data_IF_896203896645
#
_entry.id   IF_896203896645
#
_cell.length_a   1.000
_cell.length_b   1.000
_cell.length_c   1.000
_cell.angle_alpha   90.00
_cell.angle_beta   90.00
_cell.angle_gamma   90.00
#
_symmetry.space_group_name_H-M   'P 1'
#
loop_
_entity.id
_entity.type
_entity.pdbx_description
1 polymer ?
#
# COMPACT_ATOMS: atom_id res chain seq x y z
N UNK A 1 -7.55 -15.34 14.99
CA UNK A 1 -7.07 -14.14 16.16
C UNK A 1 -6.43 -13.42 14.77
N UNK A 2 -6.95 -12.00 14.57
CA UNK A 2 -6.17 -10.89 13.83
C UNK A 2 -4.82 -10.76 13.79
N UNK A 3 -4.33 -10.13 12.80
CA UNK A 3 -2.55 -9.43 13.09
C UNK A 3 -2.92 -8.62 14.02
N UNK A 4 -1.67 -8.20 14.69
CA UNK A 4 -1.72 -6.81 16.06
C UNK A 4 -1.36 -5.74 15.31
N UNK A 5 -1.96 -4.36 15.28
CA UNK A 5 -1.61 -3.40 14.87
C UNK A 5 0.41 -3.09 15.60
N UNK A 6 1.06 -2.91 14.75
CA UNK A 6 2.85 -2.69 15.38
C UNK A 6 3.59 -1.74 14.06
N UNK A 7 3.71 -0.89 15.15
CA UNK A 7 4.03 0.27 14.45
C UNK A 7 5.87 0.26 14.39
N UNK A 8 5.84 -0.40 15.31
CA UNK A 8 7.27 -0.39 15.39
C UNK A 8 8.35 -1.80 14.90
N UNK A 9 7.28 -2.25 14.19
CA UNK A 9 7.62 -3.68 13.13
C UNK A 9 8.80 -2.91 12.39
N UNK A 10 9.86 -4.10 11.80
CA UNK A 10 10.65 -3.70 10.91
C UNK A 10 9.92 -3.34 9.53
N UNK A 11 8.79 -4.09 8.92
CA UNK A 11 8.30 -3.26 8.15
C UNK A 11 7.59 -1.74 7.91
N UNK A 12 6.92 -1.94 9.08
CA UNK A 12 6.42 -0.61 9.55
C UNK A 12 7.69 0.80 9.46
N UNK A 13 8.75 0.44 9.99
CA UNK A 13 10.06 1.31 9.86
C UNK A 13 10.32 1.61 8.25
N UNK A 14 10.45 0.28 7.40
CA UNK A 14 11.02 0.47 5.78
C UNK A 14 9.55 1.27 5.31
N UNK A 15 8.72 1.00 5.83
CA UNK A 15 7.47 1.90 4.53
C UNK A 15 7.20 3.24 5.35
N UNK A 16 7.72 3.59 6.70
CA UNK A 16 7.82 5.11 7.14
C UNK A 16 8.67 5.57 6.70
N UNK A 17 9.88 5.04 6.42
CA UNK A 17 10.98 5.55 5.74
C UNK A 17 10.50 5.94 4.31
N UNK A 18 10.33 4.83 3.55
CA UNK A 18 9.80 5.60 1.82
C UNK A 18 8.84 6.41 1.70
N UNK A 19 7.99 6.36 2.83
CA UNK A 19 6.84 7.13 2.70
C UNK A 19 7.17 9.03 3.23
N UNK A 20 8.16 8.79 4.28
CA UNK A 20 8.72 9.82 4.14
C UNK A 20 9.77 10.77 3.50
N UNK A 21 10.50 9.97 2.68
CA UNK A 21 11.47 10.46 1.54
C UNK A 21 10.61 11.03 0.66
N UNK A 22 9.10 10.01 0.60
CA UNK A 22 8.54 11.00 -0.47
C UNK A 22 7.48 12.23 -0.31
N UNK A 23 7.29 11.91 1.02
CA UNK A 23 6.46 13.14 1.41
C UNK A 23 7.79 14.86 1.87
N UNK A 24 8.99 14.32 2.06
CA UNK A 24 9.88 14.99 2.04
C UNK A 24 9.95 15.77 0.84
N UNK A 25 9.62 15.33 -0.61
CA UNK A 25 9.44 16.22 -2.01
C UNK A 25 8.68 17.22 -2.22
N UNK A 26 7.68 17.24 -1.35
CA UNK A 26 6.24 17.90 -1.91
C UNK A 26 5.76 18.30 0.06
N UNK A 27 6.35 19.87 -0.37
CA UNK A 27 6.06 20.43 1.32
C UNK A 27 4.76 20.35 1.64
N UNK A 28 3.61 20.35 0.67
CA UNK A 28 2.14 20.55 1.47
C UNK A 28 1.87 19.03 0.93
N UNK A 29 2.35 18.13 1.39
CA UNK A 29 2.30 16.74 1.43
C UNK A 29 2.58 16.03 2.90
N UNK A 30 1.62 15.59 3.74
CA UNK A 30 1.76 15.13 4.95
C UNK A 30 1.75 13.72 4.57
N UNK A 31 2.40 12.83 5.23
CA UNK A 31 2.13 10.94 5.05
C UNK A 31 2.53 10.61 6.80
N UNK A 32 1.30 9.27 6.96
CA UNK A 32 1.19 8.78 7.59
C UNK A 32 1.88 6.86 7.32
N UNK A 33 1.62 6.80 8.43
CA UNK A 33 2.27 5.05 8.17
C UNK A 33 1.77 3.96 8.98
N UNK A 34 0.92 3.00 9.29
CA UNK A 34 0.37 1.51 9.73
C UNK A 34 0.81 0.67 9.42
N UNK A 35 1.36 -0.35 10.41
CA UNK A 35 1.19 -1.73 9.59
C UNK A 35 0.63 -2.49 11.17
N UNK A 36 -0.05 -3.93 10.58
CA UNK A 36 -0.52 -4.74 10.88
C UNK A 36 0.76 -5.65 10.62
N UNK A 37 1.21 -6.77 11.61
CA UNK A 37 2.55 -7.54 11.44
C UNK A 37 1.82 -9.04 12.04
N UNK A 38 2.05 -10.70 11.89
CA UNK A 38 1.81 -11.46 12.60
C UNK A 38 3.04 -12.21 11.80
N UNK A 39 3.40 -13.68 12.62
CA UNK A 39 3.72 -14.40 12.41
C UNK A 39 5.54 -14.49 13.53
N UNK A 40 6.26 -14.98 13.27
CA UNK A 40 7.24 -14.88 14.63
C UNK A 40 8.63 -14.09 13.58
N UNK A 41 8.34 -13.63 12.02
CA UNK A 41 9.15 -13.04 11.69
C UNK A 41 8.74 -11.83 11.06
N UNK A 42 7.54 -11.37 11.39
CA UNK A 42 6.96 -10.33 10.52
C UNK A 42 6.42 -10.77 8.93
N UNK A 43 6.30 -12.03 8.82
CA UNK A 43 6.22 -12.77 7.59
C UNK A 43 4.33 -12.68 6.86
N UNK A 44 3.30 -12.44 8.16
CA UNK A 44 2.19 -11.41 8.24
C UNK A 44 2.00 -10.76 7.81
N UNK A 45 1.78 -9.37 7.06
CA UNK A 45 1.78 -8.34 7.17
C UNK A 45 0.39 -7.42 6.33
N UNK A 46 -0.14 -6.26 7.10
CA UNK A 46 -0.65 -5.49 5.97
C UNK A 46 -0.39 -4.41 6.57
N UNK A 47 0.60 -3.68 5.44
CA UNK A 47 0.99 -2.42 5.77
C UNK A 47 0.26 -1.07 4.96
N UNK A 48 0.36 0.19 4.99
CA UNK A 48 -0.19 1.29 5.02
C UNK A 48 0.74 2.48 5.19
N UNK A 49 0.69 3.16 3.24
CA UNK A 49 1.17 4.36 3.31
C UNK A 49 0.08 5.29 3.12
N UNK A 50 -0.20 6.25 3.50
CA UNK A 50 -1.21 6.76 3.22
C UNK A 50 -0.56 8.38 3.68
N UNK A 51 -1.09 9.50 2.18
CA UNK A 51 -0.53 11.18 2.05
C UNK A 51 -1.79 11.67 1.96
N UNK A 52 -1.84 12.77 2.67
CA UNK A 52 -2.41 14.25 2.67
C UNK A 52 -1.67 15.28 1.96
N UNK A 53 -2.60 15.83 1.39
CA UNK A 53 -2.49 16.96 0.62
C UNK A 53 -3.59 18.28 1.60
N UNK A 54 -2.15 18.95 1.17
CA UNK A 54 -3.09 20.33 1.62
C UNK A 54 -4.29 20.91 0.65
N UNK A 55 -3.99 20.15 -0.15
CA UNK A 55 -5.01 20.52 -1.63
C UNK A 55 -5.87 19.87 -2.17
N UNK A 56 -6.68 20.32 -3.58
CA UNK A 56 -6.68 18.88 -3.48
C UNK A 56 -6.45 18.69 -5.10
N UNK A 57 -6.63 17.19 -5.38
CA UNK A 57 -5.87 16.47 -6.07
C UNK A 57 -6.39 16.58 -7.61
N UNK A 58 -5.74 17.28 -8.65
CA UNK A 58 -6.59 17.36 -9.66
C UNK A 58 -6.76 16.55 -10.50
N UNK A 59 -7.58 15.97 -11.37
CA UNK A 59 -7.77 15.12 -12.09
C UNK A 59 -6.68 13.98 -12.92
N UNK A 60 -6.01 14.74 -13.51
CA UNK A 60 -4.84 14.96 -14.53
C UNK A 60 -3.75 14.24 -13.04
N UNK A 61 -3.78 15.13 -12.18
CA UNK A 61 -2.80 14.64 -10.67
C UNK A 61 -3.28 13.04 -10.18
N UNK A 62 -4.33 12.63 -10.22
CA UNK A 62 -5.33 11.62 -9.64
C UNK A 62 -4.38 10.52 -10.95
N UNK A 63 -4.80 10.83 -12.13
CA UNK A 63 -4.49 9.61 -12.92
C UNK A 63 -3.05 9.35 -12.77
N UNK A 64 -2.11 10.27 -12.70
CA UNK A 64 -0.80 9.98 -12.81
C UNK A 64 -0.17 9.67 -11.67
N UNK A 65 -0.86 9.90 -10.39
CA UNK A 65 -0.52 9.11 -8.96
C UNK A 65 -0.75 7.66 -9.34
N UNK A 66 -2.48 7.03 -9.74
CA UNK A 66 -2.37 5.50 -10.40
C UNK A 66 -1.53 5.47 -11.34
N UNK A 67 -1.48 5.75 -12.22
CA UNK A 67 -0.35 5.32 -12.92
C UNK A 67 1.25 5.10 -12.64
N UNK A 68 1.87 6.12 -11.70
CA UNK A 68 2.38 5.77 -10.80
C UNK A 68 2.55 4.44 -9.93
N UNK A 69 1.90 4.04 -9.45
CA UNK A 69 1.35 3.29 -8.46
C UNK A 69 1.49 2.11 -9.51
N UNK A 70 0.62 1.92 -10.29
CA UNK A 70 0.38 0.69 -11.16
C UNK A 70 1.24 0.33 -12.21
N UNK A 71 2.81 1.14 -12.53
CA UNK A 71 3.37 1.42 -13.39
C UNK A 71 5.08 1.82 -12.98
N UNK A 72 5.74 1.21 -11.36
CA UNK A 72 6.98 1.61 -10.80
C UNK A 72 7.74 1.71 -11.87
N UNK A 73 8.56 2.39 -11.90
CA UNK A 73 10.12 2.01 -12.24
C UNK A 73 10.75 0.71 -11.27
N UNK A 74 10.97 -0.23 -12.24
CA UNK A 74 12.39 -1.41 -11.51
C UNK A 74 13.34 -0.87 -10.99
N UNK A 75 13.24 -1.64 -9.54
CA UNK A 75 14.48 -0.78 -9.11
C UNK A 75 15.97 -1.89 -9.65
N UNK A 76 17.32 -1.31 -9.15
CA UNK A 76 18.15 -2.54 -10.38
C UNK A 76 18.54 -3.47 -9.56
N UNK A 77 18.26 -5.28 -10.46
CA UNK A 77 18.28 -6.43 -10.34
C UNK A 77 16.73 -6.71 -10.04
N UNK A 78 15.65 -5.87 -9.87
CA UNK A 78 14.27 -6.34 -9.56
C UNK A 78 13.42 -6.28 -10.63
N UNK A 79 12.71 -6.85 -10.47
CA UNK A 79 11.41 -6.30 -11.79
C UNK A 79 10.17 -6.77 -11.24
N UNK A 80 9.03 -5.38 -11.18
CA UNK A 80 7.61 -6.00 -10.52
C UNK A 80 7.18 -5.86 -11.37
N UNK A 81 6.31 -6.67 -11.44
CA UNK A 81 4.87 -6.92 -12.71
C UNK A 81 3.90 -7.34 -11.56
N UNK A 82 2.94 -6.53 -12.01
CA UNK A 82 1.58 -6.09 -11.21
C UNK A 82 0.16 -7.30 -12.45
N UNK A 83 -0.28 -7.86 -11.77
CA UNK A 83 -1.59 -8.45 -12.37
C UNK A 83 -2.67 -7.40 -12.84
N UNK A 84 -3.97 -8.11 -13.08
CA UNK A 84 -5.02 -7.44 -13.55
C UNK A 84 -5.58 -6.11 -12.79
N UNK A 85 -5.41 -5.42 -12.63
CA UNK A 85 -6.00 -3.97 -11.48
C UNK A 85 -7.74 -4.05 -11.51
N UNK A 86 -8.22 -5.18 -10.61
CA UNK A 86 -9.46 -4.93 -10.42
C UNK A 86 -9.73 -3.43 -9.17
N UNK A 87 -10.90 -3.29 -9.59
CA UNK A 87 -11.94 -2.33 -8.43
C UNK A 87 -12.75 -3.07 -7.65
N UNK A 88 -12.40 -2.81 -6.07
CA UNK A 88 -12.90 -3.19 -5.54
C UNK A 88 -13.86 -2.41 -4.30
N UNK A 89 -15.21 -2.31 -3.94
CA UNK A 89 -15.88 -1.36 -2.99
C UNK A 89 -15.83 -1.72 -1.68
N UNK A 90 -15.33 -0.96 -0.89
CA UNK A 90 -14.74 -1.02 0.53
C UNK A 90 -16.61 -0.85 0.75
N UNK A 91 -17.40 -0.87 0.41
CA UNK A 91 -18.48 -0.55 1.40
C UNK A 91 -19.38 1.06 1.48
N UNK A 92 -19.84 1.08 2.72
CA UNK A 92 -20.65 2.13 3.49
C UNK A 92 -20.43 3.42 3.44
N UNK A 93 -18.85 3.20 3.46
CA UNK A 93 -18.02 4.58 4.01
C UNK A 93 -17.40 5.18 2.65
N UNK A 94 -18.16 4.22 1.64
CA UNK A 94 -17.55 5.19 0.03
C UNK A 94 -15.94 5.03 -0.56
N UNK A 95 -16.17 5.02 -1.55
CA UNK A 95 -14.58 5.49 -2.27
C UNK A 95 -14.55 4.15 -3.53
N UNK A 96 -13.56 3.91 -4.05
CA UNK A 96 -13.31 2.84 -4.74
C UNK A 96 -11.70 2.46 -4.46
N UNK A 97 -11.36 1.32 -4.01
CA UNK A 97 -10.12 0.96 -3.85
C UNK A 97 -9.77 -0.23 -5.33
N UNK A 98 -8.59 0.04 -6.23
CA UNK A 98 -7.94 -0.91 -7.18
C UNK A 98 -7.03 -1.40 -6.54
N UNK A 99 -7.02 -2.58 -7.03
CA UNK A 99 -6.32 -3.69 -6.24
C UNK A 99 -5.69 -4.64 -7.43
N UNK A 100 -4.42 -4.81 -7.20
CA UNK A 100 -3.66 -5.97 -8.33
C UNK A 100 -3.04 -6.27 -7.35
N UNK A 101 -2.53 -8.11 -7.57
CA UNK A 101 -1.61 -9.20 -7.33
C UNK A 101 -0.34 -8.55 -7.76
N UNK A 102 0.78 -8.22 -7.00
CA UNK A 102 2.15 -7.65 -7.42
C UNK A 102 3.21 -8.83 -7.28
N UNK A 103 3.89 -9.12 -8.01
CA UNK A 103 4.90 -10.37 -8.21
C UNK A 103 6.29 -9.48 -8.48
N UNK A 104 7.08 -9.83 -7.62
CA UNK A 104 8.29 -9.31 -7.52
C UNK A 104 9.24 -10.39 -7.81
N UNK A 105 10.40 -9.94 -8.79
CA UNK A 105 11.25 -10.98 -9.03
C UNK A 105 12.76 -10.90 -9.19
N UNK A 106 13.63 -11.14 -8.34
CA UNK A 106 14.99 -10.57 -8.24
C UNK A 106 15.62 -11.38 -9.28
N UNK A 107 16.96 -10.74 -9.95
CA UNK A 107 17.44 -11.05 -11.18
C UNK A 107 18.24 -12.02 -11.04
N UNK A 108 18.53 -12.63 -9.48
CA UNK A 108 20.01 -13.93 -9.19
C UNK A 108 18.58 -14.50 -8.26
N UNK A 109 18.40 -15.60 -8.92
CA UNK A 109 18.35 -16.98 -8.44
C UNK A 109 19.36 -17.71 -6.76
N UNK A 110 18.17 -17.84 -5.77
CA UNK A 110 18.82 -18.27 -4.61
C UNK A 110 19.20 -20.13 -5.19
N UNK A 111 20.21 -20.59 -3.97
CA UNK A 111 20.21 -22.05 -4.36
C UNK A 111 19.01 -22.70 -4.27
N UNK A 112 18.12 -22.46 -4.03
CA UNK A 112 16.78 -23.25 -3.78
C UNK A 112 15.51 -22.74 -5.54
N UNK A 113 16.09 -21.98 -6.18
CA UNK A 113 15.44 -21.14 -7.08
C UNK A 113 14.23 -20.38 -6.31
N UNK A 114 14.10 -19.89 -5.66
CA UNK A 114 13.26 -19.22 -4.95
C UNK A 114 13.66 -17.37 -5.21
N UNK A 115 12.96 -16.68 -5.86
CA UNK A 115 13.00 -15.29 -6.14
C UNK A 115 11.80 -14.60 -6.20
N UNK A 116 11.00 -15.10 -6.43
CA UNK A 116 9.71 -14.83 -6.68
C UNK A 116 8.74 -14.13 -5.18
N UNK A 117 8.39 -13.19 -5.07
CA UNK A 117 7.46 -12.15 -3.95
C UNK A 117 5.91 -12.16 -4.54
N UNK A 118 4.87 -12.81 -4.49
CA UNK A 118 3.64 -12.02 -4.11
C UNK A 118 3.20 -11.37 -3.46
N UNK A 119 2.69 -10.26 -3.74
CA UNK A 119 2.16 -9.60 -1.96
C UNK A 119 0.45 -8.43 -3.22
N UNK A 120 -0.65 -8.39 -2.10
CA UNK A 120 -1.38 -7.65 -3.05
C UNK A 120 -1.56 -6.13 -2.45
N UNK A 121 -1.18 -5.55 -3.73
CA UNK A 121 -1.02 -4.30 -3.84
C UNK A 121 -2.38 -3.57 -4.06
N UNK A 122 -3.02 -2.81 -2.91
CA UNK A 122 -4.39 -1.89 -3.30
C UNK A 122 -4.19 -0.33 -3.05
N UNK A 123 -4.39 0.26 -3.63
CA UNK A 123 -5.03 1.83 -3.65
C UNK A 123 -6.07 2.57 -3.85
N UNK A 124 -5.90 3.64 -3.55
CA UNK A 124 -7.37 4.72 -3.73
C UNK A 124 -6.32 6.51 -3.59
N UNK A 125 -7.12 6.55 -4.11
CA UNK A 125 -7.02 8.53 -4.63
C UNK A 125 -8.23 9.23 -4.45
N UNK A 126 -8.68 9.88 -3.25
CA UNK A 126 -9.50 10.79 -3.23
C UNK A 126 -9.66 12.27 -3.48
N UNK A 127 -10.12 12.89 -2.96
CA UNK A 127 -10.08 14.64 -3.22
C UNK A 127 -9.28 14.99 -2.64
N UNK A 128 -8.18 14.62 -1.47
CA UNK A 128 -7.02 15.80 -1.48
C UNK A 128 -5.83 14.08 -0.06
N UNK A 129 -6.63 13.03 -0.82
CA UNK A 129 -5.45 11.65 -0.33
C UNK A 129 -5.47 10.38 -0.87
N UNK A 130 -4.09 10.09 -1.11
CA UNK A 130 -3.58 9.23 -1.21
C UNK A 130 -3.79 7.51 -0.40
N UNK A 131 -3.50 6.59 -0.34
CA UNK A 131 -3.27 5.33 0.36
C UNK A 131 -2.83 4.16 -0.61
N UNK A 132 -1.91 3.43 -0.13
CA UNK A 132 -1.08 2.17 -1.13
C UNK A 132 -1.16 1.30 0.60
N UNK A 133 -1.75 0.29 0.20
CA UNK A 133 -1.83 -1.13 0.98
C UNK A 133 -1.17 -1.91 0.48
N UNK A 134 -0.15 -2.88 1.34
CA UNK A 134 0.64 -4.08 1.04
C UNK A 134 0.27 -5.01 1.71
N UNK A 135 0.10 -6.28 1.11
CA UNK A 135 -0.70 -7.34 1.83
C UNK A 135 0.23 -8.76 1.41
N UNK A 136 0.70 -9.21 2.04
CA UNK A 136 1.37 -10.49 1.88
C UNK A 136 0.57 -11.60 1.78
N UNK A 137 1.46 -12.50 0.88
CA UNK A 137 1.01 -13.63 0.16
C UNK A 137 0.55 -14.96 1.12
N UNK A 138 0.60 -15.05 2.23
CA UNK A 138 -0.03 -15.94 3.35
C UNK A 138 -1.25 -15.82 3.25
N UNK A 139 -1.62 -15.06 2.93
CA UNK A 139 -3.21 -14.37 3.28
C UNK A 139 -4.11 -14.14 2.19
N UNK A 140 -4.96 -15.54 1.41
CA UNK A 140 -5.95 -15.49 1.13
C UNK A 140 -7.35 -15.39 0.62
N UNK A 141 -7.81 -14.53 0.25
CA UNK A 141 -9.81 -14.26 -0.23
C UNK A 141 -10.13 -13.14 0.77
N UNK A 142 -9.76 -13.18 2.47
CA UNK A 142 -10.48 -12.63 3.33
C UNK A 142 -8.97 -11.46 3.35
N UNK A 143 -8.25 -11.23 2.90
CA UNK A 143 -7.32 -10.10 3.10
C UNK A 143 -7.35 -8.98 1.90
N UNK A 144 -8.42 -9.29 1.09
CA UNK A 144 -9.10 -7.80 0.34
C UNK A 144 -9.40 -7.12 1.04
N UNK A 145 -10.49 -8.02 1.81
CA UNK A 145 -11.39 -7.45 3.06
C UNK A 145 -10.78 -6.48 3.70
N UNK A 146 -9.96 -7.38 4.40
CA UNK A 146 -8.71 -6.25 6.03
C UNK A 146 -8.11 -5.04 4.98
N UNK A 147 -7.77 -5.24 3.97
CA UNK A 147 -7.44 -3.78 3.13
C UNK A 147 -8.41 -2.94 3.12
N UNK A 148 -9.42 -3.08 2.43
CA UNK A 148 -10.53 -2.52 2.54
C UNK A 148 -10.52 -1.67 4.18
N UNK A 149 -10.78 -2.60 4.98
CA UNK A 149 -11.15 -2.31 6.62
C UNK A 149 -10.10 -0.96 7.07
N UNK A 150 -9.00 -1.34 6.37
CA UNK A 150 -7.90 -0.65 6.93
C UNK A 150 -7.68 0.73 6.34
N UNK A 151 -8.08 0.58 4.92
CA UNK A 151 -8.38 1.94 3.87
C UNK A 151 -9.74 2.89 4.27
N UNK A 152 -10.43 2.02 5.32
CA UNK A 152 -11.84 2.79 5.51
C UNK A 152 -11.66 3.74 6.74
N UNK A 153 -10.69 2.60 7.80
CA UNK A 153 -9.76 3.38 8.73
C UNK A 153 -9.28 4.93 8.80
N UNK A 154 -8.04 4.50 7.93
CA UNK A 154 -7.52 5.14 7.57
C UNK A 154 -8.14 6.83 6.62
N UNK A 155 -9.48 6.33 5.97
CA UNK A 155 -9.64 7.46 5.26
C UNK A 155 -10.67 8.31 6.72
N UNK A 156 -11.19 7.89 7.21
CA UNK A 156 -12.29 8.21 8.71
C UNK A 156 -11.17 8.80 9.68
N UNK A 157 -9.94 8.52 9.58
CA UNK A 157 -9.26 9.23 10.19
C UNK A 157 -8.73 10.89 9.60
N UNK A 158 -8.42 10.57 8.47
CA UNK A 158 -8.08 11.83 7.93
C UNK A 158 -8.73 13.00 7.50
N UNK A 159 -10.50 12.10 7.38
CA UNK A 159 -11.21 13.23 6.89
C UNK A 159 -11.40 14.32 8.19
N UNK A 160 -11.18 13.41 9.48
CA UNK A 160 -11.66 13.78 10.93
C UNK A 160 -10.79 15.12 11.46
N UNK A 161 -9.77 14.92 10.45
CA UNK A 161 -8.43 15.91 11.08
C UNK A 161 -8.64 17.83 9.92
N UNK A 162 -10.08 17.34 9.42
CA UNK A 162 -10.51 18.83 9.04
C UNK A 162 -11.05 19.41 9.67
#
# INVERSE_FOLDING_TARGET
>A
MGMARNDHSNMAKLIRQESQALAARYPDVHSTTTAYVGGTFDENYVTVMAFEKDSAISDQGRSQILAGIWRPANAPGMTVVHGQVSNVDPGSLGGTLQCAETYTKTATTDAFGNSVYSTTQCAWVDVNTVAVIGISDAVSGQDVTKGAEIAREFRAAAESRR
#
